data_IF_378005079308
#
_entry.id   IF_378005079308
#
_cell.length_a   1.000
_cell.length_b   1.000
_cell.length_c   1.000
_cell.angle_alpha   90.00
_cell.angle_beta   90.00
_cell.angle_gamma   90.00
#
_symmetry.space_group_name_H-M   'P 1'
#
loop_
_entity.id
_entity.type
_entity.pdbx_description
1 polymer ?
#
# COMPACT_ATOMS: atom_id res chain seq x y z
N UNK A 1 -14.42 21.49 -9.45
CA UNK A 1 -12.91 20.76 -9.62
C UNK A 1 -13.15 19.00 -8.85
N UNK A 2 -13.00 17.97 -9.69
CA UNK A 2 -12.68 16.90 -8.67
C UNK A 2 -12.15 16.76 -8.07
N UNK A 3 -12.27 15.90 -6.59
CA UNK A 3 -11.29 15.98 -5.37
C UNK A 3 -10.53 14.90 -6.03
N UNK A 4 -9.28 15.27 -5.79
CA UNK A 4 -8.06 14.06 -6.23
C UNK A 4 -8.25 13.28 -5.49
N UNK A 5 -8.57 11.95 -5.42
CA UNK A 5 -8.05 10.94 -3.76
C UNK A 5 -6.72 11.17 -3.55
N UNK A 6 -6.70 11.02 -2.22
CA UNK A 6 -5.25 11.58 -1.10
C UNK A 6 -5.08 10.18 -0.20
N UNK A 7 -4.24 9.35 -0.47
CA UNK A 7 -3.59 8.39 0.53
C UNK A 7 -2.10 9.51 1.02
N UNK A 8 -2.62 9.10 2.47
CA UNK A 8 -1.33 9.35 3.60
C UNK A 8 -0.54 8.31 3.80
N UNK A 9 0.56 8.05 3.74
CA UNK A 9 1.45 6.89 4.00
C UNK A 9 2.41 7.22 5.26
N UNK A 10 3.41 6.36 5.95
CA UNK A 10 3.73 6.41 6.86
C UNK A 10 3.02 6.41 8.22
N UNK A 11 2.29 5.93 8.47
CA UNK A 11 1.15 6.18 9.46
C UNK A 11 1.66 4.89 10.80
N UNK A 12 2.17 5.42 11.83
CA UNK A 12 2.86 4.31 12.58
C UNK A 12 1.75 4.34 13.89
N UNK A 13 0.39 4.83 14.43
CA UNK A 13 0.05 5.17 15.65
C UNK A 13 -1.54 5.10 15.39
N UNK A 14 -1.63 4.63 16.26
CA UNK A 14 -3.65 5.26 16.06
C UNK A 14 -4.32 6.31 16.17
N UNK A 15 -3.53 7.15 16.95
CA UNK A 15 -3.91 8.59 17.19
C UNK A 15 -3.83 8.93 15.35
N UNK A 16 -3.12 8.92 14.67
CA UNK A 16 -2.99 9.34 13.39
C UNK A 16 -4.10 8.51 12.83
N UNK A 17 -4.36 7.91 12.85
CA UNK A 17 -5.85 7.34 12.17
C UNK A 17 -6.70 8.06 12.46
N UNK A 18 -6.96 8.04 13.84
CA UNK A 18 -8.24 8.93 14.30
C UNK A 18 -8.05 10.52 13.41
N UNK A 19 -6.86 11.42 13.80
CA UNK A 19 -6.67 12.48 13.19
C UNK A 19 -6.80 12.55 11.56
N UNK A 20 -6.43 11.37 10.91
CA UNK A 20 -7.07 11.28 9.25
C UNK A 20 -8.35 11.26 9.27
N UNK A 21 -9.40 10.38 9.88
CA UNK A 21 -10.75 9.59 9.75
C UNK A 21 -11.49 11.28 9.94
N UNK A 22 -10.90 12.45 11.09
CA UNK A 22 -11.66 13.49 11.73
C UNK A 22 -11.39 14.48 10.46
N UNK A 23 -10.28 14.84 9.38
CA UNK A 23 -9.82 15.08 8.46
C UNK A 23 -10.18 14.65 6.98
N UNK A 24 -11.42 13.35 7.37
CA UNK A 24 -11.81 13.17 5.93
C UNK A 24 -11.07 12.37 5.07
N UNK A 25 -9.91 12.03 5.44
CA UNK A 25 -8.90 11.10 4.78
C UNK A 25 -9.55 9.48 4.29
N UNK A 26 -9.60 8.84 3.36
CA UNK A 26 -9.91 7.47 2.79
C UNK A 26 -9.19 6.87 2.58
N UNK A 27 -7.79 6.95 2.58
CA UNK A 27 -7.02 5.84 2.61
C UNK A 27 -5.16 6.60 3.05
N UNK A 28 -5.02 5.41 4.13
CA UNK A 28 -4.06 5.46 4.55
C UNK A 28 -3.15 3.78 4.18
N UNK A 29 -1.69 4.44 4.47
CA UNK A 29 -0.50 3.56 3.84
C UNK A 29 0.47 3.33 4.99
N UNK A 30 0.73 1.61 5.30
CA UNK A 30 1.76 1.41 6.34
C UNK A 30 2.57 0.75 6.00
N UNK A 31 4.17 1.55 6.26
CA UNK A 31 4.82 0.66 5.29
C UNK A 31 5.86 -0.43 6.32
N UNK A 32 5.93 -1.45 5.73
CA UNK A 32 6.73 -2.78 6.31
C UNK A 32 7.76 -2.50 6.67
N UNK A 33 8.48 -3.18 7.40
CA UNK A 33 9.62 -2.82 7.99
C UNK A 33 10.98 -3.69 6.91
N UNK A 34 10.09 -4.87 6.29
CA UNK A 34 11.13 -5.11 5.05
C UNK A 34 11.20 -3.77 3.94
N UNK A 35 10.66 -2.28 4.32
CA UNK A 35 11.23 -1.55 3.44
C UNK A 35 12.73 -0.44 3.49
N UNK A 36 13.07 -0.71 4.86
CA UNK A 36 14.37 -0.44 5.33
C UNK A 36 14.23 0.98 5.43
N UNK A 37 13.00 1.84 5.18
CA UNK A 37 12.82 3.38 4.90
C UNK A 37 12.38 3.44 6.54
N UNK A 38 12.19 5.15 7.01
CA UNK A 38 11.27 5.92 8.44
C UNK A 38 10.10 5.57 7.85
N UNK A 39 9.46 5.81 8.98
CA UNK A 39 7.94 5.04 9.66
C UNK A 39 8.11 3.68 9.08
N UNK A 40 8.73 3.10 9.18
CA UNK A 40 8.60 1.42 8.96
C UNK A 40 8.17 0.81 10.46
N UNK A 41 6.63 -0.46 10.25
CA UNK A 41 6.37 -1.06 11.59
C UNK A 41 6.10 -1.77 11.21
N UNK A 42 6.60 -2.65 12.25
CA UNK A 42 6.24 -4.62 12.33
C UNK A 42 4.84 -4.77 12.09
N UNK A 43 4.80 -5.88 11.44
CA UNK A 43 3.73 -6.78 10.37
C UNK A 43 2.03 -6.70 11.74
N UNK A 44 2.74 -7.24 12.93
CA UNK A 44 1.49 -7.42 14.43
C UNK A 44 1.19 -5.47 14.29
N UNK A 45 1.72 -4.33 14.12
CA UNK A 45 1.48 -3.23 14.47
C UNK A 45 0.51 -2.65 13.10
N UNK A 46 0.95 -3.01 12.30
CA UNK A 46 0.38 -3.06 10.55
C UNK A 46 -1.45 -3.44 11.00
N UNK A 47 -1.01 -4.84 11.51
CA UNK A 47 -2.67 -5.82 11.73
C UNK A 47 -3.32 -4.82 12.80
N UNK A 48 -2.79 -4.14 13.84
CA UNK A 48 -3.55 -3.58 14.69
C UNK A 48 -3.95 -2.40 13.92
N UNK A 49 -3.44 -1.28 13.42
CA UNK A 49 -3.76 -0.19 12.65
C UNK A 49 -4.51 -1.12 11.58
N UNK A 50 -4.57 -1.51 10.88
CA UNK A 50 -5.28 -1.82 9.65
C UNK A 50 -6.80 -2.70 10.29
N UNK A 51 -7.26 -2.89 11.26
CA UNK A 51 -8.63 -3.03 12.46
C UNK A 51 -8.84 -1.51 12.70
N UNK A 52 -7.95 -0.65 13.13
CA UNK A 52 -8.77 0.26 13.72
C UNK A 52 -9.36 1.63 12.23
N UNK A 53 -8.65 0.98 11.50
CA UNK A 53 -8.55 1.84 9.63
C UNK A 53 -10.25 1.27 9.52
N UNK A 54 -10.82 -0.22 9.75
CA UNK A 54 -12.23 -0.79 10.00
C UNK A 54 -12.91 -0.06 10.27
N UNK A 55 -12.78 0.44 11.61
CA UNK A 55 -13.70 0.81 12.49
C UNK A 55 -13.85 2.66 11.60
N UNK A 56 -13.40 2.84 11.17
CA UNK A 56 -13.74 4.32 10.51
C UNK A 56 -13.59 4.39 9.20
N UNK A 57 -13.98 3.33 8.21
CA UNK A 57 -14.13 2.88 6.75
C UNK A 57 -13.22 3.17 6.06
N UNK A 58 -11.67 3.49 6.58
CA UNK A 58 -10.89 3.85 5.80
C UNK A 58 -9.52 2.96 5.15
N UNK A 59 -9.84 3.08 3.81
CA UNK A 59 -9.31 2.14 3.42
C UNK A 59 -7.33 1.99 3.66
N UNK A 60 -7.10 0.79 3.69
CA UNK A 60 -5.75 0.26 4.72
C UNK A 60 -4.79 -0.37 3.05
N UNK A 61 -3.81 0.26 3.10
CA UNK A 61 -2.93 0.26 1.92
C UNK A 61 -1.41 -0.36 2.87
N UNK A 62 -1.40 -1.83 2.73
CA UNK A 62 0.07 -1.91 3.02
C UNK A 62 1.49 -1.60 2.28
N UNK A 63 2.13 -1.29 2.27
CA UNK A 63 3.72 -0.53 1.55
C UNK A 63 4.16 -1.39 2.05
N UNK A 64 4.99 -2.70 0.76
CA UNK A 64 5.74 -3.98 1.19
C UNK A 64 6.62 -3.75 -0.03
N UNK A 65 7.99 -4.48 0.40
CA UNK A 65 8.71 -5.00 -0.97
C UNK A 65 8.73 -6.35 -1.51
N UNK A 66 8.84 -6.75 -2.05
CA UNK A 66 8.73 -8.21 -2.56
C UNK A 66 10.24 -8.44 -2.32
N UNK A 67 9.81 -10.03 -1.83
CA UNK A 67 11.09 -10.55 -1.32
C UNK A 67 10.92 -12.03 -1.58
N UNK A 68 9.79 -13.11 -1.15
CA UNK A 68 9.39 -13.91 -2.27
C UNK A 68 7.66 -13.81 -2.23
N UNK A 69 7.33 -14.91 -3.27
CA UNK A 69 5.67 -15.22 -3.22
C UNK A 69 5.12 -15.29 -1.85
N UNK A 70 5.53 -16.77 -0.82
CA UNK A 70 5.43 -17.52 0.23
C UNK A 70 4.91 -16.25 0.91
N UNK A 71 6.32 -15.30 1.45
CA UNK A 71 6.32 -13.89 2.17
C UNK A 71 5.41 -13.41 1.96
N UNK A 72 5.46 -12.71 0.86
CA UNK A 72 4.13 -12.02 0.70
C UNK A 72 2.81 -12.35 0.99
N UNK A 73 2.55 -13.59 0.71
CA UNK A 73 1.22 -14.63 1.01
C UNK A 73 1.05 -14.53 2.67
N UNK A 74 2.15 -14.73 3.23
CA UNK A 74 1.91 -14.62 4.72
C UNK A 74 1.91 -13.17 5.49
N UNK A 75 2.24 -12.44 4.90
CA UNK A 75 2.34 -10.88 5.20
C UNK A 75 0.69 -10.55 5.06
N UNK A 76 0.33 -10.66 3.72
CA UNK A 76 -1.18 -10.62 3.26
C UNK A 76 -2.45 -10.73 4.21
N UNK A 77 -2.14 -12.15 4.30
CA UNK A 77 -3.04 -13.07 5.13
C UNK A 77 -2.66 -12.42 6.56
N UNK A 78 -1.20 -12.30 7.41
CA UNK A 78 -1.47 -11.76 8.69
C UNK A 78 -2.15 -10.34 8.75
N UNK A 79 -1.62 -9.21 7.93
CA UNK A 79 -2.04 -7.91 8.45
C UNK A 79 -3.43 -7.87 7.43
N UNK A 80 -4.10 -8.55 6.77
CA UNK A 80 -4.97 -8.22 6.32
C UNK A 80 -5.41 -6.92 5.72
N UNK A 81 -4.86 -6.36 4.77
CA UNK A 81 -5.06 -4.94 4.13
C UNK A 81 -5.60 -4.82 3.09
N UNK A 82 -6.71 -3.82 2.59
CA UNK A 82 -7.71 -4.04 1.75
C UNK A 82 -6.90 -3.87 -0.06
N UNK A 83 -5.75 -3.19 0.37
CA UNK A 83 -4.60 -2.94 -1.34
C UNK A 83 -3.59 -3.25 -0.21
N UNK A 84 -2.72 -3.33 -1.47
CA UNK A 84 -1.04 -3.66 -1.40
C UNK A 84 -0.12 -2.83 -2.32
N UNK A 85 0.24 -1.50 -1.75
CA UNK A 85 1.31 -1.00 -2.89
C UNK A 85 2.89 -1.48 -2.87
N UNK A 86 2.88 -2.24 -4.53
CA UNK A 86 4.20 -2.38 -4.58
C UNK A 86 5.21 -1.38 -5.09
N UNK A 87 6.40 -1.05 -3.73
CA UNK A 87 7.37 -0.58 -3.54
C UNK A 87 8.29 -0.77 -4.76
N UNK A 88 8.46 -1.35 -5.15
CA UNK A 88 9.67 -2.47 -6.33
C UNK A 88 9.12 -3.38 -6.78
N UNK A 89 9.85 -3.40 -8.35
CA UNK A 89 8.99 -4.38 -8.86
C UNK A 89 8.64 -5.67 -8.52
N UNK A 90 7.52 -6.24 -8.45
CA UNK A 90 7.05 -7.42 -8.34
C UNK A 90 7.06 -8.39 -9.54
N UNK A 91 7.23 -9.44 -9.61
CA UNK A 91 7.01 -10.67 -10.83
C UNK A 91 5.41 -10.93 -11.21
N UNK A 92 5.50 -10.41 -12.53
CA UNK A 92 3.83 -10.44 -12.97
C UNK A 92 3.04 -11.45 -12.51
N UNK A 93 4.00 -13.05 -12.72
CA UNK A 93 3.43 -14.19 -12.25
C UNK A 93 2.63 -14.46 -10.86
N UNK A 94 3.42 -13.66 -10.17
CA UNK A 94 3.33 -13.87 -8.29
C UNK A 94 2.16 -12.91 -8.32
N UNK A 95 2.19 -11.48 -8.88
CA UNK A 95 0.63 -10.71 -8.64
C UNK A 95 -0.70 -11.57 -8.87
N UNK A 96 -0.39 -12.25 -10.40
CA UNK A 96 -1.76 -12.82 -10.63
C UNK A 96 -2.43 -13.87 -9.35
N UNK A 97 -1.29 -14.72 -9.33
CA UNK A 97 -1.42 -15.55 -8.15
C UNK A 97 -1.89 -15.44 -7.03
N UNK A 98 -1.16 -13.67 -6.44
CA UNK A 98 -2.03 -13.03 -5.23
C UNK A 98 -3.31 -12.89 -5.44
N UNK A 99 -3.76 -12.21 -7.17
CA UNK A 99 -5.09 -11.76 -6.85
C UNK A 99 -6.21 -13.37 -6.88
N UNK A 100 -5.69 -13.92 -7.16
CA UNK A 100 -6.48 -15.85 -7.50
C UNK A 100 -6.92 -15.54 -5.88
N UNK A 101 -5.60 -15.91 -4.56
CA UNK A 101 -5.89 -16.16 -3.48
C UNK A 101 -6.44 -14.97 -2.71
N UNK A 102 -6.01 -14.12 -3.11
CA UNK A 102 -7.02 -12.54 -2.33
C UNK A 102 -8.06 -12.18 -3.45
N UNK A 103 -8.92 -12.44 -3.24
CA UNK A 103 -9.74 -12.16 -4.66
C UNK A 103 -10.53 -10.50 -4.32
N UNK A 104 -10.76 -10.08 -3.00
CA UNK A 104 -10.83 -8.87 -2.65
C UNK A 104 -9.93 -8.20 -2.18
N UNK A 105 -8.55 -8.48 -3.13
CA UNK A 105 -7.39 -7.57 -2.83
C UNK A 105 -7.14 -6.86 -3.60
N UNK A 106 -6.77 -5.26 -3.67
CA UNK A 106 -6.41 -4.69 -4.33
C UNK A 106 -5.34 -4.45 -4.77
N UNK A 107 -4.68 -4.43 -5.87
CA UNK A 107 -3.17 -3.99 -6.21
C UNK A 107 -2.97 -2.86 -6.74
N UNK A 108 -2.21 -1.94 -5.95
CA UNK A 108 -1.34 -0.58 -6.21
C UNK A 108 0.16 -0.41 -6.57
N UNK A 109 0.63 0.18 -7.46
CA UNK A 109 1.91 0.67 -7.36
C UNK A 109 1.92 2.17 -7.67
N UNK A 110 3.36 2.58 -6.87
CA UNK A 110 3.77 3.64 -6.58
C UNK A 110 4.42 3.87 -7.67
N UNK A 111 4.34 4.78 -8.15
CA UNK A 111 5.52 5.65 -8.91
C UNK A 111 6.14 6.66 -8.71
N UNK A 112 7.17 7.11 -9.47
CA UNK A 112 7.60 8.50 -9.28
C UNK A 112 7.11 9.13 -11.11
N UNK A 113 6.70 10.33 -11.09
CA UNK A 113 6.47 10.50 -12.30
C UNK A 113 7.27 11.07 -12.98
N UNK A 114 8.57 11.50 -12.50
CA UNK A 114 10.15 12.29 -12.74
C UNK A 114 10.85 10.55 -13.76
N UNK A 115 10.33 9.38 -12.92
CA UNK A 115 11.39 8.49 -13.31
C UNK A 115 10.49 7.02 -12.39
N UNK A 116 10.40 6.40 -14.09
CA UNK A 116 10.02 5.11 -13.98
C UNK A 116 9.75 3.87 -15.33
N UNK A 117 9.55 2.82 -14.66
CA UNK A 117 9.78 1.67 -15.70
C UNK A 117 8.74 1.44 -16.34
N UNK A 118 8.31 2.16 -17.70
CA UNK A 118 7.41 2.18 -18.30
C UNK A 118 7.16 0.73 -19.08
N UNK A 119 7.92 0.09 -19.38
CA UNK A 119 7.62 -1.30 -20.01
C UNK A 119 7.10 -1.57 -18.67
N UNK A 120 7.65 -2.35 -17.20
CA UNK A 120 7.01 -2.95 -16.39
C UNK A 120 6.05 -2.44 -16.28
N UNK A 121 5.39 -0.78 -15.98
CA UNK A 121 3.96 -0.03 -16.04
C UNK A 121 3.18 -0.84 -16.88
N UNK A 122 3.29 -0.90 -17.82
CA UNK A 122 2.87 -1.90 -19.08
C UNK A 122 2.20 -3.24 -19.35
N UNK A 123 3.46 -3.96 -18.70
CA UNK A 123 3.28 -5.29 -18.54
C UNK A 123 2.28 -5.88 -17.40
N UNK A 124 2.03 -4.64 -16.58
CA UNK A 124 1.21 -5.27 -15.24
C UNK A 124 -0.06 -4.31 -15.34
N UNK A 125 -0.49 -3.26 -16.14
CA UNK A 125 -1.38 -2.17 -16.27
C UNK A 125 -2.81 -3.54 -15.93
N UNK A 126 -3.21 -4.45 -16.45
CA UNK A 126 -4.43 -5.24 -16.15
C UNK A 126 -4.37 -6.10 -15.17
N UNK A 127 -3.64 -6.28 -14.45
CA UNK A 127 -3.41 -6.32 -13.10
C UNK A 127 -3.47 -5.15 -11.74
N UNK A 128 -3.37 -4.07 -12.77
CA UNK A 128 -3.41 -3.21 -11.37
C UNK A 128 -4.39 -2.49 -11.47
N UNK A 129 -4.66 -2.34 -9.95
CA UNK A 129 -6.37 -1.50 -9.70
C UNK A 129 -6.05 0.02 -9.28
N UNK A 130 -5.03 0.13 -8.64
CA UNK A 130 -4.70 1.45 -8.50
C UNK A 130 -3.36 1.98 -8.67
N UNK A 131 -2.71 3.09 -9.23
CA UNK A 131 -1.18 3.89 -9.77
C UNK A 131 -1.50 5.37 -8.64
N UNK A 132 -0.31 5.02 -7.67
CA UNK A 132 0.23 5.94 -6.43
C UNK A 132 1.45 6.67 -7.75
N UNK A 133 0.66 8.53 -7.76
CA UNK A 133 1.78 9.12 -7.78
C UNK A 133 2.41 9.52 -6.40
N UNK A 134 3.82 9.49 -6.71
CA UNK A 134 4.34 10.09 -5.36
C UNK A 134 5.04 11.54 -5.37
N UNK A 135 4.43 12.38 -5.10
CA UNK A 135 5.12 13.60 -4.82
C UNK A 135 6.02 13.68 -3.48
N UNK A 136 6.92 13.91 -3.93
CA UNK A 136 8.39 14.06 -3.07
C UNK A 136 8.36 15.71 -2.93
N UNK A 137 7.79 15.58 -1.34
CA UNK A 137 7.63 17.00 -0.60
C UNK A 137 8.72 17.70 -0.33
N UNK A 138 9.95 16.50 -0.42
CA UNK A 138 10.88 17.26 0.24
C UNK A 138 12.10 17.60 -0.97
N UNK A 139 11.39 19.43 -1.47
CA UNK A 139 12.46 19.92 -2.33
C UNK A 139 13.18 20.83 -0.73
N UNK A 140 14.70 20.63 -0.68
CA UNK A 140 15.46 20.97 -0.36
C UNK A 140 15.29 22.98 -0.60
#
# INVERSE_FOLDING_TARGET
MKNIPLKICGITNVKSVEVAHKNKIKSLGFASKNLNGPNTVSDKKIQSLIKECKNYKIESVLLTRYVSLDKLIEQIDFTKPKTISCSYHFPKKDLLKIKKIFRRLKIGIAINPENFDKKYIESIRKIVDVIYCVMNVYRK
#
